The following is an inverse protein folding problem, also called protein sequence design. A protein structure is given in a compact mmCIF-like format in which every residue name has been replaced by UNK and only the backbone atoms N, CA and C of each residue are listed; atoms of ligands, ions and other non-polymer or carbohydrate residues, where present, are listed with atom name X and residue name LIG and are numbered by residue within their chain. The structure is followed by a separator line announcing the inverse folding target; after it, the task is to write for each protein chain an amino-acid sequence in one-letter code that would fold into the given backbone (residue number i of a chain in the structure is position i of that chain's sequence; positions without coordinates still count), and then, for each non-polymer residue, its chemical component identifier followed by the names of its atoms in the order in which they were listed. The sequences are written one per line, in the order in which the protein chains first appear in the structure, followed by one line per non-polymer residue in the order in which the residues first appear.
data_IF_705842723965
#
_entry.id   IF_705842723965
#
_cell.length_a   1.000
_cell.length_b   1.000
_cell.length_c   1.000
_cell.angle_alpha   90.00
_cell.angle_beta   90.00
_cell.angle_gamma   90.00
#
_symmetry.space_group_name_H-M   'P 1'
#
loop_
_entity.id
_entity.type
_entity.pdbx_description
1 polymer ?
#
# COMPACT_ATOMS: atom_id res chain seq x y z
N UNK A 1 1.69 -2.72 7.45
CA UNK A 1 1.03 -3.90 7.24
C UNK A 1 -0.02 -3.91 6.48
N UNK A 2 -0.35 -4.77 6.15
CA UNK A 2 -1.36 -5.05 5.06
C UNK A 2 -2.16 -5.75 5.16
N UNK A 3 -3.64 -5.56 4.93
CA UNK A 3 -4.81 -6.29 5.31
C UNK A 3 -5.64 -6.45 4.11
N UNK A 4 -7.21 -7.44 4.12
CA UNK A 4 -7.60 -7.86 3.45
C UNK A 4 -8.28 -6.43 2.83
N UNK A 5 -8.45 -5.00 3.69
CA UNK A 5 -8.96 -4.42 3.32
C UNK A 5 -8.32 -3.37 1.80
N UNK A 6 -7.18 -4.17 1.70
CA UNK A 6 -6.25 -3.76 0.23
C UNK A 6 -5.83 -5.10 -0.18
N UNK A 7 -4.69 -5.62 0.28
CA UNK A 7 -4.01 -7.14 -0.50
C UNK A 7 -3.12 -7.51 0.11
N UNK A 8 -3.27 -7.81 1.56
CA UNK A 8 -3.31 -8.88 2.86
C UNK A 8 -3.91 -9.67 2.83
N UNK A 9 -3.79 -10.61 3.35
CA UNK A 9 -4.35 -12.05 3.42
C UNK A 9 -5.29 -12.00 4.32
N UNK A 10 -4.82 -11.30 5.41
CA UNK A 10 -5.73 -11.53 7.14
C UNK A 10 -6.37 -10.27 7.09
N UNK A 11 -7.79 -10.47 7.62
CA UNK A 11 -8.87 -9.26 8.16
C UNK A 11 -7.59 -8.31 9.40
N UNK A 12 -8.08 -7.30 9.33
CA UNK A 12 -7.86 -6.38 10.38
C UNK A 12 -7.50 -6.69 11.96
N UNK A 13 -8.80 -7.86 12.01
CA UNK A 13 -8.95 -8.19 13.47
C UNK A 13 -7.60 -9.34 13.43
N UNK A 14 -7.91 -10.46 12.80
CA UNK A 14 -6.54 -11.43 12.22
C UNK A 14 -5.48 -10.88 12.56
N UNK A 15 -5.03 -9.39 11.78
CA UNK A 15 -3.84 -9.00 11.39
C UNK A 15 -3.18 -8.62 13.31
N UNK A 16 -4.03 -7.85 13.70
CA UNK A 16 -3.97 -7.51 15.12
C UNK A 16 -3.78 -8.38 16.22
N UNK A 17 -4.43 -9.35 16.52
CA UNK A 17 -4.26 -10.89 16.73
C UNK A 17 -3.07 -11.47 16.78
N UNK A 18 -2.13 -11.91 15.16
CA UNK A 18 -1.36 -12.25 15.04
C UNK A 18 -0.24 -11.26 15.64
N UNK A 19 -0.42 -9.91 15.68
CA UNK A 19 0.78 -9.14 16.37
C UNK A 19 1.12 -9.29 17.95
N UNK A 20 -0.08 -9.53 18.85
CA UNK A 20 -0.26 -9.85 19.99
C UNK A 20 0.47 -10.78 20.18
N UNK A 21 0.18 -11.96 19.39
CA UNK A 21 0.62 -13.17 19.44
C UNK A 21 2.35 -13.22 19.55
N UNK A 22 2.80 -12.91 18.33
CA UNK A 22 4.40 -12.38 17.84
C UNK A 22 4.78 -10.82 19.06
N UNK A 23 4.24 -10.63 20.06
CA UNK A 23 4.78 -9.99 21.54
C UNK A 23 5.01 -8.24 20.15
N UNK A 24 4.27 -7.68 19.37
CA UNK A 24 4.49 -6.42 19.06
C UNK A 24 3.77 -5.61 19.78
N UNK A 25 5.00 -4.84 20.71
CA UNK A 25 4.10 -3.59 21.39
C UNK A 25 3.53 -2.24 21.02
N UNK A 26 4.18 -2.00 19.38
CA UNK A 26 2.91 -1.19 18.56
C UNK A 26 3.31 -1.47 17.21
N UNK A 27 2.20 -1.34 16.26
CA UNK A 27 1.92 -1.53 14.95
C UNK A 27 1.14 -0.37 14.10
N UNK A 28 1.30 -0.79 12.82
CA UNK A 28 0.46 0.48 11.95
C UNK A 28 -0.07 -0.87 11.27
N UNK A 29 -1.52 -0.07 10.51
CA UNK A 29 -2.58 -1.07 9.56
C UNK A 29 -2.33 0.26 8.04
N UNK A 30 -1.72 -0.18 7.79
CA UNK A 30 -1.26 1.08 6.21
C UNK A 30 -1.27 0.23 4.94
N UNK A 31 -3.22 0.03 4.42
CA UNK A 31 -3.70 -0.77 4.00
C UNK A 31 -3.35 0.39 2.54
N UNK A 32 -3.24 -0.38 1.04
CA UNK A 32 -3.05 1.21 0.04
C UNK A 32 -4.04 1.79 -0.37
N UNK A 33 -3.84 2.66 0.21
CA UNK A 33 -5.01 3.64 -0.72
C UNK A 33 -6.76 3.71 0.26
N UNK A 34 -7.00 2.81 1.30
CA UNK A 34 -7.65 3.09 2.15
C UNK A 34 -7.71 2.99 3.69
N UNK A 35 -8.34 3.64 4.54
CA UNK A 35 -8.71 3.03 5.91
C UNK A 35 -9.92 2.48 6.39
N UNK A 36 -10.52 1.69 5.47
CA UNK A 36 -11.70 0.58 6.21
C UNK A 36 -11.45 -0.02 7.13
N UNK A 37 -9.50 -0.27 7.64
CA UNK A 37 -9.69 -1.22 8.82
C UNK A 37 -9.65 -0.52 9.99
N UNK A 38 -9.80 0.81 9.76
CA UNK A 38 -10.44 1.74 11.15
C UNK A 38 -11.86 2.35 11.14
N UNK A 39 -12.76 2.22 10.03
CA UNK A 39 -13.90 2.54 9.70
C UNK A 39 -14.97 1.75 9.47
N UNK A 40 -14.44 0.68 9.46
CA UNK A 40 -16.01 -0.39 8.97
C UNK A 40 -16.13 -1.19 9.96
N UNK A 41 -15.75 -1.03 11.93
CA UNK A 41 -16.43 -1.53 12.72
C UNK A 41 -15.61 -2.73 12.92
N UNK A 42 -14.53 -3.17 12.81
CA UNK A 42 -13.62 -4.01 13.16
C UNK A 42 -12.99 -3.70 14.07
N UNK A 43 -12.72 -5.16 15.03
CA UNK A 43 -12.34 -5.38 16.25
C UNK A 43 -11.00 -5.32 16.19
N UNK A 44 -10.04 -4.11 15.94
CA UNK A 44 -8.81 -4.30 16.43
C UNK A 44 -8.43 -4.94 17.79
N UNK A 45 -7.21 -5.41 18.06
CA UNK A 45 -7.16 -6.10 19.33
C UNK A 45 -6.53 -5.07 20.14
N UNK A 46 -6.77 -4.53 21.48
CA UNK A 46 -6.11 -3.61 21.78
C UNK A 46 -5.02 -4.26 22.84
N UNK A 47 -4.56 -5.33 22.86
CA UNK A 47 -3.41 -5.68 23.13
C UNK A 47 -2.20 -5.13 22.44
N UNK A 48 -1.90 -4.74 21.00
CA UNK A 48 -0.81 -4.14 20.93
C UNK A 48 -1.60 -2.30 20.51
N UNK A 49 -0.32 -1.38 20.89
CA UNK A 49 -0.55 0.19 20.30
C UNK A 49 -0.96 -0.03 18.55
N UNK A 50 -1.69 0.71 18.47
CA UNK A 50 -2.03 0.69 16.83
C UNK A 50 -1.87 2.08 16.09
N UNK A 51 -1.27 2.43 15.67
CA UNK A 51 -0.89 3.68 14.94
C UNK A 51 -2.02 3.81 13.64
N UNK A 52 -2.94 4.65 13.69
CA UNK A 52 -3.92 4.74 12.29
C UNK A 52 -2.89 4.98 11.05
N UNK A 53 -2.94 4.26 9.98
CA UNK A 53 -1.87 4.66 8.84
C UNK A 53 -2.61 4.49 7.85
N UNK A 54 -2.24 4.83 6.75
CA UNK A 54 -2.03 4.18 4.91
C UNK A 54 -0.94 4.35 3.88
N UNK A 55 -1.12 3.61 3.25
CA UNK A 55 0.31 3.65 2.53
C UNK A 55 -0.70 4.46 0.75
N UNK A 56 -0.54 5.65 0.84
CA UNK A 56 -0.82 6.19 -0.50
C UNK A 56 0.40 5.98 -1.95
N UNK A 57 -0.39 5.84 -3.33
CA UNK A 57 0.40 5.00 -3.84
C UNK A 57 0.17 6.37 -5.04
N UNK A 58 1.54 6.71 -5.50
CA UNK A 58 1.99 8.28 -5.92
C UNK A 58 3.05 7.20 -7.50
N UNK A 59 3.41 7.93 -8.16
CA UNK A 59 4.58 7.53 -8.96
C UNK A 59 5.52 8.86 -9.46
N UNK A 60 6.85 8.93 -9.85
CA UNK A 60 7.13 9.56 -10.93
C UNK A 60 8.19 9.05 -11.92
N UNK A 61 8.26 9.11 -12.92
CA UNK A 61 8.57 8.74 -14.16
C UNK A 61 8.64 7.34 -14.47
N UNK A 62 7.59 6.69 -13.60
CA UNK A 62 7.86 4.98 -14.42
C UNK A 62 8.19 4.72 -13.04
N UNK A 63 8.49 4.84 -11.85
CA UNK A 63 8.78 3.92 -10.99
C UNK A 63 7.79 4.34 -9.76
N UNK A 64 7.13 3.34 -8.87
CA UNK A 64 5.76 3.58 -7.96
C UNK A 64 6.72 4.07 -6.88
N UNK A 65 5.68 5.37 -6.14
CA UNK A 65 6.38 5.85 -5.21
C UNK A 65 5.47 5.77 -4.11
N UNK A 66 5.56 5.34 -3.52
CA UNK A 66 4.57 5.34 -1.89
C UNK A 66 4.63 6.36 -0.80
N UNK A 67 3.55 6.79 -0.43
CA UNK A 67 3.81 7.81 1.23
C UNK A 67 2.67 7.24 1.79
N UNK A 68 3.52 6.79 3.57
CA UNK A 68 2.90 6.63 4.13
C UNK A 68 2.13 7.45 4.96
N UNK A 69 1.22 7.76 5.38
CA UNK A 69 0.84 8.56 6.08
C UNK A 69 0.67 7.89 7.60
N UNK A 70 1.24 8.29 8.78
CA UNK A 70 0.84 7.85 9.93
C UNK A 70 0.15 8.93 11.15
N UNK A 71 -0.39 8.50 12.25
CA UNK A 71 -1.45 9.41 12.97
C UNK A 71 -2.32 10.16 12.16
N UNK A 72 -2.74 9.16 11.63
CA UNK A 72 -4.49 9.90 10.57
C UNK A 72 -5.14 9.80 11.23
N UNK A 73 -6.44 11.37 11.12
CA UNK A 73 -7.62 11.14 11.94
C UNK A 73 -8.38 10.70 10.51
N UNK A 74 -8.54 9.65 11.12
CA UNK A 74 -9.78 8.64 9.92
C UNK A 74 -11.13 9.15 9.79
N UNK A 75 -11.40 9.73 10.94
CA UNK A 75 -12.48 10.50 10.88
C UNK A 75 -12.89 12.19 9.78
N UNK A 76 -11.59 12.64 9.32
CA UNK A 76 -11.03 13.46 8.30
C UNK A 76 -12.13 13.45 7.11
N UNK A 77 -12.49 13.96 6.90
CA UNK A 77 -13.63 14.04 5.28
C UNK A 77 -13.02 14.15 3.86
N UNK A 78 -11.85 14.49 4.14
CA UNK A 78 -11.01 14.68 3.15
C UNK A 78 -10.08 13.44 2.77
N UNK A 79 -9.56 12.84 3.93
CA UNK A 79 -9.35 11.27 3.49
C UNK A 79 -10.41 10.36 2.88
N UNK A 80 -11.22 10.20 3.47
CA UNK A 80 -12.45 9.25 3.55
C UNK A 80 -13.54 9.54 1.80
N UNK A 81 -13.36 10.97 1.65
CA UNK A 81 -13.35 11.19 0.04
C UNK A 81 -12.55 10.50 -0.68
N UNK A 82 -11.07 10.89 -0.40
CA UNK A 82 -9.93 9.90 -1.47
C UNK A 82 -10.48 8.62 -1.26
N UNK A 83 -10.30 8.02 -0.09
CA UNK A 83 -10.57 6.54 -0.14
C UNK A 83 -11.89 5.87 -1.01
N UNK A 84 -12.76 6.62 -1.12
CA UNK A 84 -14.39 6.24 -1.69
C UNK A 84 -13.87 6.57 -3.36
N UNK A 85 -13.38 7.55 -3.50
CA UNK A 85 -13.14 7.95 -5.44
C UNK A 85 -11.83 7.03 -5.71
N UNK A 86 -10.96 6.87 -4.46
CA UNK A 86 -9.86 5.88 -5.19
C UNK A 86 -10.70 4.23 -5.47
N UNK A 87 -11.62 3.90 -4.56
CA UNK A 87 -12.06 2.21 -4.60
C UNK A 87 -13.11 2.86 -5.79
N UNK A 88 -13.69 3.44 -6.41
CA UNK A 88 -14.59 3.74 -7.25
C UNK A 88 -13.57 3.50 -8.85
N UNK A 89 -12.64 4.38 -8.94
CA UNK A 89 -11.67 4.48 -9.82
C UNK A 89 -11.24 2.89 -10.26
N UNK A 90 -10.58 2.32 -9.33
CA UNK A 90 -10.34 1.17 -9.17
C UNK A 90 -11.19 -0.14 -9.84
N UNK A 91 -12.24 0.10 -9.40
CA UNK A 91 -13.30 -0.42 -9.72
C UNK A 91 -13.54 -0.20 -11.60
N UNK A 92 -13.72 1.03 -11.63
CA UNK A 92 -14.10 1.42 -13.02
C UNK A 92 -13.08 1.03 -13.92
N UNK A 93 -11.60 1.08 -13.32
CA UNK A 93 -10.26 0.91 -14.49
C UNK A 93 -10.45 -0.87 -14.50
N UNK A 94 -10.89 -2.01 -13.49
CA UNK A 94 -10.99 -2.75 -14.18
C UNK A 94 -11.74 -3.58 -14.77
N UNK A 95 -12.96 -2.51 -15.12
CA UNK A 95 -14.14 -3.18 -16.08
C UNK A 95 -13.53 -2.64 -17.39
N UNK A 96 -12.70 -1.20 -17.28
CA UNK A 96 -12.11 -1.22 -18.76
C UNK A 96 -11.49 -2.00 -19.33
N UNK A 97 -10.55 -2.24 -18.55
CA UNK A 97 -9.51 -3.57 -18.57
C UNK A 97 -9.90 -5.31 -19.22
N UNK A 98 -11.48 -5.22 -18.41
CA UNK A 98 -12.24 -6.34 -18.90
C UNK A 98 -12.84 -5.84 -20.29
N UNK A 99 -13.12 -5.10 -20.71
CA UNK A 99 -13.65 -4.40 -22.01
C UNK A 99 -12.47 -4.80 -22.62
N UNK A 100 -11.28 -3.63 -22.42
CA UNK A 100 -10.40 -4.34 -23.32
C UNK A 100 -9.90 -5.90 -23.88
N UNK A 101 -10.05 -6.41 -22.60
CA UNK A 101 -9.61 -8.11 -23.13
C UNK A 101 -11.11 -8.53 -23.63
N UNK A 102 -11.83 -8.56 -23.64
CA UNK A 102 -12.48 -8.51 -24.60
C UNK A 102 -13.04 -8.19 -25.56
N UNK A 103 -12.63 -7.01 -26.23
CA UNK A 103 -12.08 -6.51 -27.32
C UNK A 103 -11.44 -7.60 -28.14
N UNK A 104 -9.96 -7.77 -27.42
CA UNK A 104 -8.98 -8.65 -27.94
C UNK A 104 -9.64 -10.37 -28.17
N UNK A 105 -10.95 -10.20 -27.78
CA UNK A 105 -11.50 -11.72 -28.02
C UNK A 105 -11.00 -12.70 -26.79
N UNK A 106 -10.81 -12.10 -25.90
CA UNK A 106 -10.75 -12.94 -24.37
C UNK A 106 -11.99 -12.63 -23.04
N UNK A 107 -12.73 -13.26 -23.63
CA UNK A 107 -14.00 -13.08 -22.81
C UNK A 107 -13.83 -13.76 -21.12
N UNK A 108 -13.89 -13.04 -20.40
CA UNK A 108 -14.03 -13.14 -18.95
C UNK A 108 -15.74 -13.10 -18.20
N UNK A 109 -15.48 -13.51 -17.30
CA UNK A 109 -16.57 -13.51 -16.33
C UNK A 109 -17.00 -12.79 -15.51
N UNK A 110 -18.08 -11.79 -16.10
CA UNK A 110 -18.09 -10.41 -15.92
C UNK A 110 -19.02 -10.25 -14.44
N UNK A 111 -20.13 -11.56 -14.29
CA UNK A 111 -20.65 -11.57 -13.06
C UNK A 111 -20.05 -11.94 -11.79
N UNK A 112 -18.68 -12.86 -12.05
CA UNK A 112 -18.25 -13.15 -10.89
C UNK A 112 -17.00 -11.85 -10.55
N UNK A 113 -16.37 -10.90 -11.76
CA UNK A 113 -15.81 -9.52 -11.55
C UNK A 113 -16.69 -8.91 -10.41
N UNK A 114 -18.13 -8.67 -11.22
CA UNK A 114 -19.29 -7.98 -10.60
C UNK A 114 -19.43 -7.97 -9.39
N UNK A 115 -19.42 -9.45 -9.13
CA UNK A 115 -19.99 -9.72 -7.50
C UNK A 115 -19.06 -9.05 -6.75
N UNK A 116 -17.38 -9.41 -6.88
CA UNK A 116 -16.68 -9.58 -6.21
C UNK A 116 -16.46 -8.01 -5.88
N UNK A 117 -16.72 -6.82 -6.63
CA UNK A 117 -16.53 -5.53 -6.78
C UNK A 117 -17.89 -4.97 -5.71
N UNK A 118 -19.04 -5.56 -5.90
CA UNK A 118 -20.12 -5.35 -4.88
C UNK A 118 -20.29 -5.57 -4.10
N UNK A 119 -19.48 -6.69 -3.17
CA UNK A 119 -19.11 -6.66 -2.26
C UNK A 119 -18.04 -5.94 -1.32
N UNK A 120 -17.16 -5.33 -2.26
CA UNK A 120 -16.67 -3.89 -1.74
C UNK A 120 -15.11 -5.13 -2.14
N UNK A 121 -14.64 -5.79 -2.80
CA UNK A 121 -13.40 -6.32 -3.33
C UNK A 121 -12.41 -5.63 -3.59
N UNK A 122 -11.46 -5.60 -4.52
CA UNK A 122 -10.52 -5.02 -5.23
C UNK A 122 -10.26 -5.77 -6.47
N UNK A 123 -10.16 -5.40 -7.85
CA UNK A 123 -9.55 -6.05 -8.93
C UNK A 123 -8.66 -5.37 -9.63
N UNK A 124 -7.50 -6.01 -9.27
CA UNK A 124 -6.31 -5.78 -10.16
C UNK A 124 -5.92 -6.20 -11.53
N UNK A 125 -4.92 -6.34 -11.99
CA UNK A 125 -4.49 -6.70 -13.33
C UNK A 125 -4.09 -7.85 -13.06
N UNK A 126 -3.38 -8.23 -12.05
CA UNK A 126 -3.09 -9.62 -11.44
C UNK A 126 -4.42 -10.14 -11.13
N UNK A 127 -5.45 -10.04 -10.71
CA UNK A 127 -6.82 -11.14 -10.67
C UNK A 127 -7.07 -11.34 -11.73
N UNK A 128 -7.27 -10.25 -12.76
CA UNK A 128 -7.57 -10.25 -14.21
C UNK A 128 -6.53 -11.28 -15.25
N UNK A 129 -5.21 -11.41 -14.90
CA UNK A 129 -4.34 -12.00 -15.60
C UNK A 129 -4.70 -13.37 -15.03
N UNK A 130 -4.79 -13.60 -13.73
CA UNK A 130 -5.15 -15.40 -13.51
C UNK A 130 -6.68 -15.70 -14.01
N UNK A 131 -7.46 -15.06 -13.70
CA UNK A 131 -8.48 -15.20 -14.66
C UNK A 131 -8.73 -16.13 -16.23
N UNK A 132 -7.48 -14.89 -16.65
CA UNK A 132 -7.41 -15.24 -18.13
C UNK A 132 -6.59 -16.39 -18.16
N UNK A 133 -5.03 -17.44 -17.45
CA UNK A 133 -5.09 -18.38 -17.38
C UNK A 133 -5.78 -19.61 -16.90
N UNK A 134 -6.77 -19.28 -16.00
CA UNK A 134 -7.79 -20.28 -15.69
C UNK A 134 -8.89 -20.23 -16.89
N UNK A 135 -8.97 -19.53 -17.56
CA UNK A 135 -9.73 -19.77 -19.13
C UNK A 135 -8.65 -20.82 -19.86
N UNK A 136 -7.82 -20.90 -19.83
CA UNK A 136 -6.37 -21.61 -20.36
C UNK A 136 -6.54 -20.51 -21.87
N UNK A 137 -6.82 -18.85 -21.78
CA UNK A 137 -5.95 -18.37 -22.55
C UNK A 137 -4.77 -17.63 -22.72
N UNK A 138 -3.87 -18.33 -21.79
CA UNK A 138 -2.42 -18.26 -21.74
C UNK A 138 -1.71 -19.16 -20.39
N UNK A 139 -0.73 -19.83 -21.05
CA UNK A 139 -0.23 -20.73 -19.74
C UNK A 139 -0.22 -20.12 -18.46
N UNK A 140 0.39 -18.89 -18.40
CA UNK A 140 0.82 -18.24 -16.94
C UNK A 140 0.48 -17.16 -16.42
N UNK A 141 0.82 -16.31 -15.60
CA UNK A 141 0.23 -14.77 -15.20
C UNK A 141 1.44 -13.96 -16.27
N UNK A 142 3.06 -14.29 -16.28
CA UNK A 142 3.59 -13.48 -17.14
C UNK A 142 3.74 -13.32 -18.17
N UNK A 143 2.76 -14.25 -18.92
CA UNK A 143 2.51 -14.37 -20.24
C UNK A 143 1.59 -13.45 -20.25
N UNK A 144 0.70 -13.69 -19.20
CA UNK A 144 -0.67 -12.57 -19.72
C UNK A 144 0.18 -10.98 -19.87
N UNK A 145 1.08 -11.05 -18.77
CA UNK A 145 1.30 -9.29 -18.64
C UNK A 145 2.48 -8.97 -20.28
N UNK A 146 2.99 -9.90 -20.50
CA UNK A 146 3.88 -9.63 -21.73
C UNK A 146 3.01 -9.54 -23.02
N UNK A 147 2.12 -10.10 -23.09
CA UNK A 147 1.19 -9.84 -24.54
C UNK A 147 0.10 -8.58 -24.34
N UNK A 148 -0.40 -8.46 -22.83
CA UNK A 148 -1.41 -7.72 -22.78
C UNK A 148 -1.45 -6.39 -21.70
N UNK A 149 -0.90 -7.04 -21.08
CA UNK A 149 -1.53 -6.21 -19.61
C UNK A 149 -0.39 -5.59 -19.14
N UNK A 150 1.11 -5.49 -19.78
CA UNK A 150 2.24 -4.76 -19.54
C UNK A 150 1.86 -3.18 -19.56
N UNK A 151 2.94 -2.01 -19.34
CA UNK A 151 2.47 -0.58 -19.18
C UNK A 151 2.26 -0.45 -20.54
N UNK A 152 1.11 -0.08 -21.29
CA UNK A 152 0.86 0.59 -22.86
C UNK A 152 0.66 -0.70 -23.50
N UNK A 153 0.55 -1.74 -22.76
CA UNK A 153 0.18 -2.76 -23.48
C UNK A 153 -1.35 -2.54 -23.86
N UNK A 154 -2.24 -3.38 -25.12
CA UNK A 154 -3.48 -3.26 -25.67
C UNK A 154 -4.35 -3.02 -24.43
N UNK A 155 -4.69 -4.10 -24.10
CA UNK A 155 -5.54 -4.13 -22.58
C UNK A 155 -4.91 -3.11 -21.42
N UNK A 156 -4.13 -2.28 -21.30
CA UNK A 156 -3.45 -1.60 -20.23
C UNK A 156 -4.29 -0.68 -20.32
N UNK A 157 -5.22 -0.31 -18.68
CA UNK A 157 -5.59 1.02 -18.41
C UNK A 157 -4.55 1.76 -17.59
N UNK A 158 -4.49 3.38 -17.73
CA UNK A 158 -3.78 4.04 -17.11
C UNK A 158 -4.12 4.08 -15.53
N UNK A 159 -3.53 4.08 -14.66
CA UNK A 159 -3.90 3.99 -13.24
C UNK A 159 -3.74 5.82 -13.16
N UNK A 160 -4.99 6.67 -12.72
CA UNK A 160 -4.35 8.10 -11.99
C UNK A 160 -4.19 8.33 -10.85
N UNK A 161 -3.06 8.59 -10.50
CA UNK A 161 -2.75 8.38 -9.16
C UNK A 161 -2.52 9.81 -8.40
N UNK A 162 -2.47 10.52 -7.52
CA UNK A 162 -1.65 11.55 -6.82
C UNK A 162 -0.02 11.42 -7.34
N UNK A 163 0.27 13.20 -7.57
CA UNK A 163 0.99 12.99 -7.31
C UNK A 163 1.37 12.90 -5.84
N UNK A 164 2.94 13.15 -5.65
CA UNK A 164 3.68 12.75 -4.24
C UNK A 164 3.55 14.07 -3.22
N UNK A 165 3.45 15.26 -3.85
CA UNK A 165 2.86 16.84 -3.16
C UNK A 165 1.52 16.25 -3.14
N UNK A 166 0.59 16.40 -3.46
CA UNK A 166 -0.76 15.96 -3.21
C UNK A 166 -1.21 14.82 -2.42
N UNK A 167 -0.11 13.64 -2.39
CA UNK A 167 -0.15 13.16 -1.08
C UNK A 167 0.32 13.60 0.23
N UNK A 168 1.45 14.07 0.16
CA UNK A 168 1.86 14.99 1.29
C UNK A 168 0.96 15.52 2.04
N UNK A 169 0.24 16.62 1.37
CA UNK A 169 -0.90 17.61 1.57
C UNK A 169 -2.04 16.92 1.57
N UNK A 170 -2.55 15.84 1.75
CA UNK A 170 -3.63 14.97 1.85
C UNK A 170 -3.53 14.41 3.34
N UNK A 171 -2.44 14.00 3.73
CA UNK A 171 -2.09 12.93 4.64
C UNK A 171 -1.95 14.05 5.59
N UNK A 172 -1.13 15.45 5.67
CA UNK A 172 -0.97 16.74 6.41
C UNK A 172 -2.18 17.28 6.63
N UNK A 173 -3.21 17.47 5.97
CA UNK A 173 -4.96 17.99 5.76
C UNK A 173 -5.23 16.60 6.71
N UNK A 174 -5.37 15.74 6.96
CA UNK A 174 -5.90 14.43 7.98
C UNK A 174 -5.19 14.61 9.15
N UNK A 175 -4.04 15.20 9.52
CA UNK A 175 -3.11 15.72 10.98
C UNK A 175 -2.23 14.68 11.02
N UNK A 176 -1.79 13.79 10.27
CA UNK A 176 -1.18 12.82 9.77
C UNK A 176 0.25 13.18 9.35
N UNK A 177 1.05 12.50 9.79
CA UNK A 177 2.87 12.36 9.24
C UNK A 177 2.76 11.43 7.82
N UNK A 178 3.28 12.44 7.10
CA UNK A 178 4.06 11.71 5.56
C UNK A 178 5.52 11.16 5.41
N UNK A 179 5.75 10.27 5.30
CA UNK A 179 6.76 9.77 5.48
C UNK A 179 7.17 8.27 4.22
N UNK A 180 8.46 8.75 3.80
CA UNK A 180 8.47 8.32 2.33
C UNK A 180 9.05 6.48 2.54
N UNK A 181 7.78 5.66 2.02
CA UNK A 181 7.58 4.16 2.32
C UNK A 181 8.98 3.57 1.20
N UNK A 182 10.05 2.51 1.96
CA UNK A 182 10.78 1.49 1.24
C UNK A 182 11.49 2.57 0.36
N UNK A 183 12.32 3.55 0.60
CA UNK A 183 12.89 4.14 -0.44
C UNK A 183 14.25 3.06 -0.95
N UNK A 184 14.48 1.60 -0.53
CA UNK A 184 15.46 0.71 -1.24
C UNK A 184 14.81 0.17 -2.69
N UNK A 185 13.58 0.43 -3.08
CA UNK A 185 13.24 0.11 -3.82
C UNK A 185 13.17 1.11 -5.47
N UNK A 186 13.25 2.58 -4.86
CA UNK A 186 13.46 3.47 -5.77
C UNK A 186 14.88 3.50 -6.26
N UNK A 187 15.07 4.11 -7.75
CA UNK A 187 16.41 3.77 -8.53
C UNK A 187 16.81 5.43 -9.65
N UNK A 188 16.38 5.51 -10.27
CA UNK A 188 16.43 6.79 -10.90
C UNK A 188 15.78 7.78 -10.38
N UNK A 189 14.06 7.41 -9.99
CA UNK A 189 13.03 8.61 -9.27
C UNK A 189 13.46 8.91 -7.81
N UNK A 190 14.79 8.50 -7.02
CA UNK A 190 15.13 8.74 -5.83
C UNK A 190 15.57 10.15 -5.39
N UNK A 191 16.55 10.38 -6.66
CA UNK A 191 17.33 12.01 -6.38
C UNK A 191 15.91 13.04 -6.11
N UNK A 192 15.30 12.74 -6.81
CA UNK A 192 13.61 13.72 -7.26
C UNK A 192 12.78 13.17 -5.71
N UNK A 193 12.60 12.52 -5.38
CA UNK A 193 11.34 12.16 -4.84
C UNK A 193 12.14 12.77 -2.97
N UNK A 194 13.51 12.58 -2.62
CA UNK A 194 14.11 13.44 -1.77
C UNK A 194 13.95 14.98 -1.70
N UNK A 195 13.69 15.82 -3.31
CA UNK A 195 13.20 16.69 -3.01
C UNK A 195 12.01 17.06 -2.20
N UNK A 196 11.21 16.04 -2.52
CA UNK A 196 9.79 16.84 -1.39
C UNK A 196 9.68 16.99 -0.04
N UNK A 197 8.73 17.25 0.55
CA UNK A 197 8.49 17.64 1.78
C UNK A 197 8.00 16.66 2.72
N UNK A 198 8.59 15.76 2.84
CA UNK A 198 8.62 14.32 3.90
C UNK A 198 8.50 15.08 5.19
N UNK A 199 7.81 14.23 6.36
CA UNK A 199 8.22 14.26 7.29
C UNK A 199 9.29 13.27 7.85
N UNK A 200 9.43 12.57 7.14
CA UNK A 200 10.40 11.02 7.78
C UNK A 200 10.43 10.31 6.73
N UNK A 201 11.03 9.26 6.04
CA UNK A 201 11.49 8.06 5.52
C UNK A 201 11.88 6.46 6.32
N UNK A 202 11.12 5.97 5.83
CA UNK A 202 10.87 4.73 5.99
C UNK A 202 12.46 3.60 6.21
N UNK A 203 13.46 3.67 7.27
CA UNK A 203 15.08 3.75 7.25
C UNK A 203 14.61 1.53 7.59
N UNK A 204 14.14 1.45 8.64
CA UNK A 204 14.18 0.01 9.13
C UNK A 204 12.74 -0.57 8.08
N UNK A 205 13.08 -0.93 6.91
CA UNK A 205 12.11 -1.91 6.10
C UNK A 205 13.25 -3.38 5.32
N UNK A 206 12.65 -4.56 5.01
CA UNK A 206 13.06 -5.53 4.46
C UNK A 206 14.24 -5.54 2.72
N UNK A 207 12.98 -4.72 2.01
CA UNK A 207 13.62 -3.90 1.19
C UNK A 207 15.12 -2.68 0.86
N UNK A 208 14.91 -2.46 2.75
CA UNK A 208 16.84 -1.70 2.84
C UNK A 208 17.85 -2.08 3.62
N UNK A 209 17.45 -3.46 3.14
CA UNK A 209 18.87 -4.52 4.18
C UNK A 209 20.40 -3.93 3.60
N UNK A 210 20.85 -3.29 4.10
CA UNK A 210 22.00 -3.18 3.38
C UNK A 210 22.37 -1.32 3.49
N UNK A 211 21.42 -0.74 3.38
CA UNK A 211 21.37 0.64 2.57
C UNK A 211 20.46 1.61 4.24
N UNK A 212 20.12 0.77 5.30
CA UNK A 212 20.04 1.20 6.97
C UNK A 212 20.87 3.05 7.06
N UNK A 213 22.08 2.64 7.10
CA UNK A 213 23.14 3.96 7.48
C UNK A 213 23.08 4.75 6.14
N UNK A 214 22.64 4.46 4.91
CA UNK A 214 22.53 5.69 3.98
C UNK A 214 21.24 6.34 4.23
N UNK A 215 19.90 5.77 4.40
CA UNK A 215 18.76 6.34 5.11
C UNK A 215 18.65 7.13 6.34
N UNK A 216 19.70 6.68 7.24
CA UNK A 216 19.98 7.26 8.41
C UNK A 216 20.35 9.00 8.28
N UNK A 217 21.27 8.50 7.41
CA UNK A 217 21.93 9.76 6.97
C UNK A 217 21.24 11.04 6.21
N UNK A 218 20.03 10.57 5.14
CA UNK A 218 19.07 11.29 4.50
C UNK A 218 18.01 11.91 5.60
N UNK A 219 17.63 11.04 6.80
CA UNK A 219 16.94 11.40 7.73
C UNK A 219 17.69 12.83 8.68
N UNK A 220 18.45 12.44 8.92
CA UNK A 220 19.73 13.64 9.48
C UNK A 220 19.92 14.87 9.17
N UNK A 221 19.95 14.47 7.50
CA UNK A 221 20.60 15.95 6.67
C UNK A 221 19.13 16.44 6.41
N UNK A 222 18.08 15.92 6.53
CA UNK A 222 16.63 16.12 6.50
C UNK A 222 16.34 16.74 7.74
N UNK A 223 16.54 16.24 8.76
CA UNK A 223 15.67 16.33 9.81
C UNK A 223 14.42 16.12 9.82
N UNK A 224 14.37 14.65 9.42
CA UNK A 224 13.25 13.73 9.07
C UNK A 224 12.82 12.54 10.49
N UNK A 225 11.88 12.38 10.71
CA UNK A 225 11.35 10.46 11.35
C UNK A 225 11.50 9.79 10.73
N UNK A 226 12.94 8.83 11.43
CA UNK A 226 13.10 8.19 11.25
C UNK A 226 11.46 6.77 11.34
N UNK A 227 11.29 6.11 10.01
CA UNK A 227 10.67 5.27 10.66
C UNK A 227 10.79 3.63 9.97
N UNK A 228 10.08 2.97 10.46
CA UNK A 228 10.15 1.23 9.49
C UNK A 228 8.80 0.63 9.83
N UNK A 229 9.23 -0.47 9.03
CA UNK A 229 7.81 -1.34 8.81
C UNK A 229 8.38 -2.83 8.28
N UNK A 230 7.71 -4.20 8.56
CA UNK A 230 7.94 -5.15 7.60
C UNK A 230 7.12 -4.95 6.26
N UNK A 231 5.95 -4.23 5.73
CA UNK A 231 5.78 -4.36 4.84
C UNK A 231 5.12 -5.84 4.91
N UNK A 232 4.35 -6.30 5.69
CA UNK A 232 3.50 -7.25 5.51
C UNK A 232 2.75 -7.97 4.85
N UNK A 233 2.33 -9.14 3.94
CA UNK A 233 1.00 -9.02 3.35
C UNK A 233 0.44 -10.30 3.37
N UNK A 234 0.95 -11.54 4.26
CA UNK A 234 0.93 -12.82 4.36
C UNK A 234 0.90 -13.51 3.40
N UNK A 235 1.46 -12.84 2.22
CA UNK A 235 1.49 -13.83 1.14
C UNK A 235 2.54 -14.95 1.26
N UNK A 236 1.88 -16.31 0.44
CA UNK A 236 3.24 -17.22 0.60
C UNK A 236 4.44 -16.48 -0.58
N UNK A 237 5.49 -17.22 0.16
CA UNK A 237 6.72 -16.80 -0.86
C UNK A 237 6.66 -15.23 -0.99
N UNK A 238 6.76 -14.34 -0.03
CA UNK A 238 6.78 -12.73 0.45
C UNK A 238 7.29 -12.91 1.66
N UNK A 239 8.97 -11.85 1.73
CA UNK A 239 9.35 -12.27 3.03
C UNK A 239 8.44 -10.78 3.70
N UNK A 240 8.47 -10.41 4.72
CA UNK A 240 8.18 -11.50 5.86
C UNK A 240 7.19 -12.30 5.47
N UNK A 241 6.99 -13.37 5.96
CA UNK A 241 6.01 -14.78 5.65
C UNK A 241 4.99 -14.69 6.95
N UNK A 242 5.90 -14.28 8.05
CA UNK A 242 4.52 -14.49 9.23
C UNK A 242 5.17 -12.80 9.85
N UNK A 243 4.24 -12.78 10.88
CA UNK A 243 4.53 -11.46 11.74
C UNK A 243 5.29 -11.74 12.99
N UNK A 244 5.89 -10.29 12.93
CA UNK A 244 7.37 -10.44 13.98
C UNK A 244 8.55 -11.02 13.46
N UNK A 245 8.53 -11.89 12.31
CA UNK A 245 9.87 -12.45 11.94
C UNK A 245 10.85 -11.11 11.17
N UNK A 246 10.44 -9.92 10.98
CA UNK A 246 10.25 -8.72 10.90
C UNK A 246 10.61 -7.72 11.58
N UNK A 247 10.93 -7.44 12.86
CA UNK A 247 10.75 -5.94 13.89
C UNK A 247 11.83 -5.43 14.06
N UNK A 248 11.98 -4.23 15.17
CA UNK A 248 12.87 -3.68 15.56
C UNK A 248 12.49 -2.75 16.56
N UNK A 249 13.41 -2.58 16.87
CA UNK A 249 13.46 -2.05 18.61
C UNK A 249 12.65 -0.87 18.59
N UNK A 250 11.54 -0.33 19.32
CA UNK A 250 11.01 0.72 19.35
C UNK A 250 11.90 2.17 19.80
N UNK A 251 12.73 2.46 20.42
CA UNK A 251 13.61 3.22 20.41
C UNK A 251 14.76 3.64 19.32
N UNK A 252 15.10 3.01 18.08
CA UNK A 252 14.67 3.25 16.97
C UNK A 252 13.76 4.48 16.42
N UNK A 253 13.09 4.57 16.65
CA UNK A 253 12.18 5.19 16.26
C UNK A 253 11.44 6.24 17.20
N UNK A 254 11.94 5.76 18.51
CA UNK A 254 10.92 6.96 19.63
C UNK A 254 10.38 8.37 18.91
N UNK A 255 11.41 9.05 18.18
CA UNK A 255 10.73 10.41 18.42
C UNK A 255 9.32 10.55 17.45
N UNK A 256 9.19 9.20 16.34
CA UNK A 256 7.84 9.30 15.48
C UNK A 256 6.92 8.64 16.47
N UNK A 257 7.36 7.64 17.01
CA UNK A 257 6.34 7.20 18.24
C UNK A 257 5.80 8.03 19.41
N UNK A 258 6.28 8.80 19.43
CA UNK A 258 6.02 10.69 20.85
C UNK A 258 5.44 11.48 19.32
N UNK A 259 5.35 11.21 18.28
CA UNK A 259 4.66 12.37 17.95
C UNK A 259 3.16 12.57 18.35
N UNK A 260 2.79 13.97 18.51
CA UNK A 260 1.42 14.57 19.33
C UNK A 260 0.66 14.93 18.52
N UNK A 261 -0.26 14.89 17.76
CA UNK A 261 -0.86 16.23 17.08
C UNK A 261 -1.06 17.17 17.47
N UNK A 262 -0.48 18.02 16.65
CA UNK A 262 -0.75 19.70 17.36
C UNK A 262 -1.88 20.48 16.76
#
# INVERSE_FOLDING_TARGET
MHTTCSDGVYTPEELTNLAVQAGLDVMAISDHDTIDAYTTGCRLNPGVRIIPAMEMSSDYDGEDVHVLGYYLDTENAALQEYCAQFKLRRQMRAMEIVERCESLGYVLDREQIEGVLARGGTIGRPHIARMLVAKGYFPDVTAVFDAILYRGGPAYVPYRRKSIDECIELIHRAGGLAVLAHPGLLHAAMPHVLTHSFDGIEVYHPKNRGRYEEFLAVAEEKGWYVGGGSDFHGTTGRYPEQVGVFSFDTERVEPLLQYKKK
#
